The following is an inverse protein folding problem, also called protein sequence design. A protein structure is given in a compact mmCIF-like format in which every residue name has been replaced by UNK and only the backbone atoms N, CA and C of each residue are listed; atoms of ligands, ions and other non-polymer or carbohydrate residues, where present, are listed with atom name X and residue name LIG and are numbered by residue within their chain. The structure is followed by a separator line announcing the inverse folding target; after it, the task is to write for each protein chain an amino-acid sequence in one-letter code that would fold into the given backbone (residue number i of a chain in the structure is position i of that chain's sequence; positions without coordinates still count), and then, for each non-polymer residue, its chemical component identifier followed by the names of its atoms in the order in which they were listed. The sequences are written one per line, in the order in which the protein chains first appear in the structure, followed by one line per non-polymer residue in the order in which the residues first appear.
data_IF_113486303483
#
_entry.id   IF_113486303483
#
_cell.length_a   1.000
_cell.length_b   1.000
_cell.length_c   1.000
_cell.angle_alpha   90.00
_cell.angle_beta   90.00
_cell.angle_gamma   90.00
#
_symmetry.space_group_name_H-M   'P 1'
#
loop_
_entity.id
_entity.type
_entity.pdbx_description
1 polymer ?
#
# COMPACT_ATOMS: atom_id res chain seq x y z
N UNK A 1 2.85 -17.82 -8.36
CA UNK A 1 3.02 -16.36 -8.67
C UNK A 1 3.84 -16.08 -10.05
N UNK A 2 3.61 -14.79 -10.75
CA UNK A 2 4.66 -14.26 -11.93
C UNK A 2 5.50 -12.92 -11.14
N UNK A 3 6.06 -13.18 -11.57
CA UNK A 3 6.88 -11.77 -11.24
C UNK A 3 6.61 -10.65 -11.69
N UNK A 4 5.80 -10.99 -12.40
CA UNK A 4 4.55 -9.32 -12.91
C UNK A 4 3.56 -8.90 -12.01
N UNK A 5 3.15 -10.25 -11.61
CA UNK A 5 2.20 -10.02 -10.22
C UNK A 5 2.74 -9.32 -8.98
N UNK A 6 3.57 -9.32 -8.62
CA UNK A 6 4.78 -8.96 -7.73
C UNK A 6 4.77 -7.43 -7.80
N UNK A 7 5.46 -7.23 -9.16
CA UNK A 7 5.77 -5.62 -9.69
C UNK A 7 4.36 -5.18 -9.35
N UNK A 8 3.31 -5.32 -9.89
CA UNK A 8 1.79 -4.53 -9.51
C UNK A 8 1.85 -4.67 -8.58
N UNK A 9 2.17 -5.06 -7.61
CA UNK A 9 1.54 -5.24 -6.16
C UNK A 9 2.53 -4.01 -5.29
N UNK A 10 4.40 -4.25 -5.62
CA UNK A 10 4.88 -3.21 -5.34
C UNK A 10 5.10 -1.98 -5.39
N UNK A 11 4.22 -1.48 -7.27
CA UNK A 11 4.00 -0.55 -7.50
C UNK A 11 2.58 -0.35 -6.33
N UNK A 12 1.50 -0.93 -6.81
CA UNK A 12 0.07 -0.37 -5.91
C UNK A 12 0.78 0.26 -4.09
N UNK A 13 1.58 -0.54 -3.67
CA UNK A 13 1.78 -0.55 -2.24
C UNK A 13 2.74 1.04 -2.14
N UNK A 14 3.36 1.44 -3.28
CA UNK A 14 4.42 2.64 -3.42
C UNK A 14 3.60 3.76 -3.54
N UNK A 15 2.20 3.69 -4.43
CA UNK A 15 1.14 4.62 -4.87
C UNK A 15 0.23 4.88 -3.24
N UNK A 16 0.46 3.93 -2.76
CA UNK A 16 -0.65 4.31 -1.40
C UNK A 16 0.31 5.00 -0.68
N UNK A 17 1.92 4.45 -0.40
CA UNK A 17 2.64 4.90 0.57
C UNK A 17 2.46 6.91 0.12
N UNK A 18 2.84 7.15 -1.11
CA UNK A 18 2.56 8.46 -1.61
C UNK A 18 1.38 9.01 -0.99
N UNK A 19 0.04 8.39 -1.29
CA UNK A 19 -1.50 9.21 -0.81
C UNK A 19 -1.30 9.26 0.62
N UNK A 20 -0.94 8.45 1.56
CA UNK A 20 -0.80 8.53 2.96
C UNK A 20 -0.01 9.63 3.26
N UNK A 21 0.96 10.00 2.59
CA UNK A 21 2.07 11.23 2.90
C UNK A 21 1.09 12.14 2.26
N UNK A 22 0.71 12.33 1.60
CA UNK A 22 -0.09 13.65 1.21
C UNK A 22 -1.33 13.83 1.63
N UNK A 23 -1.93 12.91 2.06
CA UNK A 23 -3.56 12.74 3.53
C UNK A 23 -2.36 13.60 4.53
N UNK A 24 -1.83 12.81 4.97
CA UNK A 24 -0.92 13.04 6.77
C UNK A 24 -0.40 14.47 6.46
N UNK A 25 0.02 15.45 5.34
CA UNK A 25 0.79 16.57 5.12
C UNK A 25 -1.41 17.70 5.03
N UNK A 26 -2.19 16.93 4.64
CA UNK A 26 -3.01 18.22 4.18
C UNK A 26 -3.92 18.54 5.90
N UNK A 27 -3.76 19.70 6.22
CA UNK A 27 -4.15 20.59 6.85
C UNK A 27 -5.96 20.15 7.05
N UNK A 28 -6.51 19.17 6.32
CA UNK A 28 -7.68 19.27 6.12
C UNK A 28 -8.25 17.36 6.31
N UNK A 29 -6.73 16.99 6.49
CA UNK A 29 -6.87 15.55 6.55
C UNK A 29 -7.37 14.82 7.38
N UNK A 30 -8.48 13.72 6.88
CA UNK A 30 -9.17 13.00 7.78
C UNK A 30 -8.42 11.92 8.32
N UNK A 31 -8.83 11.60 9.57
CA UNK A 31 -8.23 10.61 10.55
C UNK A 31 -8.39 9.23 10.14
N UNK A 32 -10.35 9.01 9.84
CA UNK A 32 -10.64 7.92 9.20
C UNK A 32 -10.23 7.35 7.96
N UNK A 33 -9.90 8.19 6.79
CA UNK A 33 -9.31 8.34 5.69
C UNK A 33 -7.65 7.91 5.45
N UNK A 34 -7.10 8.48 6.39
CA UNK A 34 -5.60 7.99 6.36
C UNK A 34 -5.31 6.54 6.94
N UNK A 35 -6.28 6.38 8.25
CA UNK A 35 -5.97 4.94 8.67
C UNK A 35 -6.59 3.48 8.14
N UNK A 36 -7.75 4.08 6.79
CA UNK A 36 -7.88 3.14 5.97
C UNK A 36 -6.58 2.96 4.82
N UNK A 37 -5.96 3.93 4.29
CA UNK A 37 -5.24 4.07 3.58
C UNK A 37 -4.09 3.09 4.48
N UNK A 38 -3.73 3.11 5.69
CA UNK A 38 -2.66 2.31 6.13
C UNK A 38 -3.07 1.45 6.06
N UNK A 39 -4.16 0.87 6.57
CA UNK A 39 -4.72 -0.30 6.86
C UNK A 39 -4.77 -1.02 5.16
N UNK A 40 -4.97 -1.07 4.15
CA UNK A 40 -4.50 -1.09 2.43
C UNK A 40 -3.20 -1.21 2.63
N UNK A 41 -2.45 -0.57 2.40
CA UNK A 41 -1.22 -0.78 2.60
C UNK A 41 -0.73 -1.98 3.44
N UNK A 42 -1.29 -2.08 4.67
CA UNK A 42 -0.73 -3.65 5.14
C UNK A 42 -0.99 -4.43 4.84
N UNK A 43 -2.66 -4.39 4.14
CA UNK A 43 -2.30 -5.62 3.44
C UNK A 43 -1.86 -5.80 2.11
N UNK A 44 -1.57 -4.66 1.35
CA UNK A 44 -0.93 -5.13 -0.12
C UNK A 44 0.38 -5.83 0.84
N UNK A 45 0.92 -5.24 1.63
CA UNK A 45 2.94 -5.63 2.40
C UNK A 45 2.73 -7.23 2.36
N UNK A 46 1.07 -7.57 3.07
CA UNK A 46 1.10 -8.96 3.25
C UNK A 46 1.11 -9.25 2.12
N UNK A 47 0.24 -9.09 1.27
CA UNK A 47 0.15 -9.95 -0.01
C UNK A 47 1.64 -10.22 -1.05
N UNK A 48 2.58 -8.46 -0.85
CA UNK A 48 3.67 -9.26 -1.17
C UNK A 48 4.51 -9.80 -0.54
N UNK A 49 4.66 -10.16 1.01
CA UNK A 49 5.38 -11.41 0.93
C UNK A 49 4.92 -12.36 0.96
N UNK A 50 3.45 -12.97 0.96
CA UNK A 50 3.09 -14.10 0.33
C UNK A 50 3.63 -14.38 -1.04
N UNK A 51 3.61 -13.65 -2.13
CA UNK A 51 4.42 -13.48 -3.42
C UNK A 51 5.73 -13.75 -3.61
N UNK A 52 6.49 -13.09 -2.90
CA UNK A 52 7.40 -12.98 -2.38
C UNK A 52 8.08 -14.50 -2.24
N UNK A 53 7.08 -15.28 -1.31
CA UNK A 53 7.69 -16.52 -0.44
C UNK A 53 7.01 -17.76 -1.89
N UNK A 54 5.96 -17.25 -2.47
CA UNK A 54 5.66 -18.35 -3.39
C UNK A 54 6.38 -18.14 -4.62
N UNK A 55 7.54 -17.64 -4.73
CA UNK A 55 8.42 -17.65 -6.23
C UNK A 55 9.74 -18.43 -5.76
#
# INVERSE_FOLDING_TARGET
MSRQHLLQLTRKHQDLDAKISLEARSPSSDDLAVRALKRQKLRLKEQIVQAEQAL
#
